data_IF_409096659970
#
_entry.id   IF_409096659970
#
_cell.length_a   1.000
_cell.length_b   1.000
_cell.length_c   1.000
_cell.angle_alpha   90.00
_cell.angle_beta   90.00
_cell.angle_gamma   90.00
#
_symmetry.space_group_name_H-M   'P 1'
#
loop_
_entity.id
_entity.type
_entity.pdbx_description
1 polymer ?
#
# COMPACT_ATOMS: atom_id res chain seq x y z
N UNK A 1 -14.06 -9.84 -19.27
CA UNK A 1 -14.10 -9.94 -18.51
C UNK A 1 -13.50 -9.88 -17.36
N UNK A 2 -13.68 -11.10 -17.15
CA UNK A 2 -11.88 -11.86 -16.24
C UNK A 2 -11.18 -11.43 -16.19
N UNK A 3 -10.63 -11.07 -16.64
CA UNK A 3 -8.62 -10.59 -17.44
C UNK A 3 -8.35 -8.77 -16.27
N UNK A 4 -10.03 -8.32 -16.93
CA UNK A 4 -9.65 -6.91 -16.06
C UNK A 4 -9.21 -6.49 -14.68
N UNK A 5 -10.13 -7.69 -14.14
CA UNK A 5 -10.22 -8.24 -12.30
C UNK A 5 -8.55 -8.56 -12.27
N UNK A 6 -7.96 -9.51 -12.78
CA UNK A 6 -6.47 -9.81 -12.66
C UNK A 6 -5.69 -8.65 -12.95
N UNK A 7 -5.40 -7.98 -14.14
CA UNK A 7 -5.26 -6.74 -14.20
C UNK A 7 -5.63 -6.04 -12.99
N UNK A 8 -5.88 -5.34 -12.58
CA UNK A 8 -5.90 -4.57 -11.42
C UNK A 8 -5.24 -5.21 -9.99
N UNK A 9 -6.14 -6.37 -9.87
CA UNK A 9 -4.89 -7.24 -8.80
C UNK A 9 -3.55 -7.17 -8.65
N UNK A 10 -2.71 -7.18 -10.07
CA UNK A 10 -1.62 -7.29 -10.15
C UNK A 10 -1.14 -5.85 -10.02
N UNK A 11 -1.84 -4.63 -10.51
CA UNK A 11 -1.36 -3.15 -10.57
C UNK A 11 -1.64 -3.15 -8.85
N UNK A 12 -2.38 -3.24 -8.34
CA UNK A 12 -2.50 -3.05 -6.62
C UNK A 12 -1.31 -3.85 -6.56
N UNK A 13 -0.85 -5.33 -6.53
CA UNK A 13 0.55 -5.85 -6.08
C UNK A 13 1.51 -4.91 -6.01
N UNK A 14 1.76 -4.20 -7.88
CA UNK A 14 3.29 -3.97 -7.96
C UNK A 14 3.26 -2.51 -7.59
N UNK A 15 1.96 -1.89 -7.08
CA UNK A 15 2.04 -0.61 -6.58
C UNK A 15 2.92 -0.95 -4.61
N UNK A 16 2.14 -2.24 -4.32
CA UNK A 16 3.05 -1.97 -3.35
C UNK A 16 3.99 -2.39 -3.33
N UNK A 17 4.89 -3.41 -4.37
CA UNK A 17 6.07 -4.09 -4.43
C UNK A 17 7.35 -2.52 -4.50
N UNK A 18 6.68 -2.06 -5.58
CA UNK A 18 7.59 -0.31 -6.04
C UNK A 18 7.57 0.19 -4.50
N UNK A 19 6.71 0.49 -4.03
CA UNK A 19 6.78 1.41 -2.65
C UNK A 19 7.32 0.76 -1.56
N UNK A 20 7.36 -0.58 -1.59
CA UNK A 20 8.30 -1.28 -0.45
C UNK A 20 9.69 -1.78 -0.77
N UNK A 21 9.88 -1.60 -2.29
CA UNK A 21 11.19 -2.10 -2.62
C UNK A 21 11.95 -1.05 -2.62
N UNK A 22 11.73 0.47 -2.62
CA UNK A 22 11.87 1.47 -2.60
C UNK A 22 12.63 1.90 -0.95
N UNK A 23 11.62 1.84 -0.30
CA UNK A 23 11.91 2.03 1.41
C UNK A 23 12.52 0.78 1.63
N UNK A 24 12.69 -0.29 0.96
CA UNK A 24 14.02 -1.38 2.19
C UNK A 24 14.91 -0.99 1.23
N UNK A 25 15.06 -0.57 0.15
CA UNK A 25 16.40 -0.40 -0.26
C UNK A 25 17.36 0.73 0.04
N UNK A 26 16.31 2.15 0.20
CA UNK A 26 16.66 3.49 1.00
C UNK A 26 17.47 3.21 2.21
N UNK A 27 18.13 4.32 3.02
CA UNK A 27 18.66 3.91 4.41
C UNK A 27 16.81 4.17 5.37
N UNK A 28 16.42 3.64 5.99
CA UNK A 28 15.09 3.39 6.76
C UNK A 28 14.80 4.65 7.84
N UNK A 29 15.91 5.50 7.62
CA UNK A 29 16.03 6.63 8.06
C UNK A 29 15.06 7.71 7.41
N UNK A 30 15.03 7.91 5.80
CA UNK A 30 14.67 8.86 5.09
C UNK A 30 13.33 8.47 5.37
N UNK A 31 12.58 7.25 5.30
CA UNK A 31 10.95 7.20 5.68
C UNK A 31 10.90 7.50 7.29
N UNK A 32 11.70 7.12 8.02
CA UNK A 32 11.58 7.80 9.90
C UNK A 32 11.21 8.95 9.71
N UNK A 33 12.43 9.92 8.67
CA UNK A 33 12.26 11.37 8.62
C UNK A 33 10.92 11.77 8.41
N UNK A 34 10.32 11.29 6.81
CA UNK A 34 9.08 11.87 6.74
C UNK A 34 7.62 11.25 7.67
N UNK A 35 7.61 10.05 8.53
CA UNK A 35 7.25 9.40 9.46
C UNK A 35 7.26 10.60 10.77
N UNK A 36 8.13 11.03 10.83
CA UNK A 36 8.59 12.27 12.26
C UNK A 36 7.79 13.44 11.18
N UNK A 37 7.75 13.82 10.57
CA UNK A 37 7.20 15.06 9.56
C UNK A 37 5.66 15.35 9.67
N UNK A 38 5.14 13.70 9.84
CA UNK A 38 4.00 13.88 9.75
C UNK A 38 3.41 13.91 11.89
N UNK A 39 4.03 13.73 12.22
CA UNK A 39 3.44 13.76 13.73
C UNK A 39 2.37 13.35 14.25
N UNK A 40 2.15 11.79 13.89
CA UNK A 40 0.89 11.30 13.79
C UNK A 40 1.17 10.38 14.94
N UNK A 41 2.60 9.62 15.14
CA UNK A 41 3.11 8.30 15.91
C UNK A 41 3.73 9.39 17.06
N UNK A 42 3.95 8.36 18.66
CA UNK A 42 5.07 8.47 19.07
C UNK A 42 6.33 8.20 18.81
N UNK A 43 7.50 8.76 19.31
CA UNK A 43 9.13 8.13 18.80
C UNK A 43 9.16 6.27 18.25
N UNK A 44 8.87 6.05 19.59
CA UNK A 44 9.35 4.73 19.53
C UNK A 44 8.08 3.78 18.47
N UNK A 45 6.94 4.11 18.10
CA UNK A 45 6.54 3.66 17.28
C UNK A 45 6.67 4.06 15.57
N UNK A 46 7.36 5.16 15.57
CA UNK A 46 8.21 5.75 14.42
C UNK A 46 8.86 4.80 13.40
N UNK A 47 10.15 4.74 14.82
CA UNK A 47 11.11 3.59 14.30
C UNK A 47 10.55 2.27 13.65
N UNK A 48 9.65 2.08 14.73
CA UNK A 48 9.24 0.59 14.36
C UNK A 48 8.15 0.16 13.24
N UNK A 49 7.75 1.39 12.41
CA UNK A 49 7.03 1.48 11.33
C UNK A 49 7.80 1.86 10.17
N UNK A 50 8.75 2.38 10.65
CA UNK A 50 9.61 3.12 9.56
C UNK A 50 10.21 1.56 9.20
N UNK A 51 10.64 0.36 9.83
CA UNK A 51 11.58 -0.57 9.44
C UNK A 51 10.34 -1.86 9.38
N UNK A 52 9.52 -1.53 9.61
CA UNK A 52 8.29 -3.01 9.69
C UNK A 52 7.50 -2.62 8.50
N UNK A 53 7.12 -1.65 7.88
CA UNK A 53 6.06 -1.45 6.88
C UNK A 53 6.47 -2.10 5.64
N UNK A 54 7.92 -1.15 5.25
CA UNK A 54 8.62 -1.60 3.62
C UNK A 54 8.28 -3.22 3.65
N UNK A 55 8.48 -3.74 4.78
CA UNK A 55 8.23 -5.62 4.31
C UNK A 55 7.12 -6.09 4.39
N UNK A 56 5.95 -5.39 5.35
CA UNK A 56 4.39 -5.78 5.20
C UNK A 56 4.17 -5.60 3.41
N UNK A 57 4.77 -4.10 3.06
CA UNK A 57 4.21 -3.61 1.48
C UNK A 57 4.61 -4.78 0.31
N UNK A 58 5.45 -5.56 0.36
CA UNK A 58 6.64 -6.18 -0.48
C UNK A 58 5.50 -7.89 -0.20
N UNK A 59 5.63 -7.96 1.03
CA UNK A 59 4.74 -9.37 0.99
C UNK A 59 3.57 -8.77 0.60
N UNK A 60 2.11 -8.35 0.78
CA UNK A 60 1.43 -7.90 0.54
C UNK A 60 1.34 -8.20 -1.28
N UNK A 61 2.56 -7.37 -1.38
CA UNK A 61 2.74 -7.25 -3.12
C UNK A 61 2.86 -8.62 -3.99
N UNK A 62 3.78 -8.98 -3.18
CA UNK A 62 4.14 -10.43 -3.67
C UNK A 62 2.83 -11.35 -3.90
N UNK A 63 1.71 -11.22 -2.77
CA UNK A 63 0.95 -12.11 -2.58
C UNK A 63 -0.52 -11.97 -3.68
N UNK A 64 -0.13 -10.48 -3.94
CA UNK A 64 -1.20 -9.95 -5.03
C UNK A 64 -0.64 -10.54 -6.16
N UNK A 65 0.67 -10.06 -6.63
CA UNK A 65 0.94 -10.57 -8.17
C UNK A 65 0.90 -12.43 -7.73
N UNK A 66 1.03 -12.77 -7.12
CA UNK A 66 1.07 -14.59 -7.24
C UNK A 66 -0.03 -14.86 -7.42
N UNK A 67 -1.43 -14.07 -6.71
CA UNK A 67 -2.62 -14.53 -6.44
C UNK A 67 -2.51 -15.67 -5.14
N UNK A 68 -1.61 -15.57 -4.24
CA UNK A 68 -1.68 -16.00 -2.31
C UNK A 68 -2.36 -15.77 -1.65
N UNK A 69 -3.25 -16.20 -1.12
CA UNK A 69 -4.08 -15.83 -0.25
C UNK A 69 -5.32 -14.44 -0.59
N UNK A 70 -5.34 -14.20 -1.42
CA UNK A 70 -5.73 -13.07 -2.46
C UNK A 70 -6.84 -12.32 -1.81
N UNK A 71 -7.73 -12.76 -0.87
CA UNK A 71 -8.69 -12.23 -0.13
C UNK A 71 -7.76 -11.66 1.01
N UNK A 72 -6.74 -12.52 2.18
CA UNK A 72 -6.18 -11.72 2.76
C UNK A 72 -5.25 -10.70 2.44
N UNK A 73 -4.80 -11.03 1.54
CA UNK A 73 -3.95 -9.70 0.77
C UNK A 73 -5.24 -8.70 0.78
N UNK A 74 -5.45 -8.81 -0.12
CA UNK A 74 -6.97 -7.58 -0.39
C UNK A 74 -6.97 -7.16 0.85
N UNK A 75 -7.80 -7.48 1.88
CA UNK A 75 -7.96 -6.75 3.12
C UNK A 75 -7.11 -6.06 3.88
N UNK A 76 -5.62 -6.74 3.84
CA UNK A 76 -4.54 -6.13 4.26
C UNK A 76 -4.01 -4.96 3.60
N UNK A 77 -4.43 -4.97 2.10
CA UNK A 77 -4.05 -3.83 0.97
C UNK A 77 -4.90 -3.00 1.50
N UNK A 78 -6.17 -3.35 1.85
CA UNK A 78 -7.11 -2.03 1.77
C UNK A 78 -6.77 -0.94 3.31
N UNK A 79 -6.31 -2.13 4.27
CA UNK A 79 -6.24 -1.41 5.51
C UNK A 79 -4.86 -0.66 5.51
N UNK A 80 -4.16 -0.91 4.66
CA UNK A 80 -2.92 0.19 4.87
C UNK A 80 -3.28 1.32 3.78
N UNK A 81 -3.64 1.42 2.44
CA UNK A 81 -4.12 2.32 2.06
C UNK A 81 -5.34 3.15 2.81
N UNK A 82 -6.21 2.79 3.93
CA UNK A 82 -6.49 3.49 4.64
C UNK A 82 -6.07 4.33 5.62
N UNK A 83 -4.87 3.24 6.51
CA UNK A 83 -3.52 4.03 6.79
C UNK A 83 -3.07 5.45 6.42
N UNK A 84 -2.86 5.27 5.04
CA UNK A 84 -2.09 5.90 4.92
C UNK A 84 -2.85 6.86 3.94
N UNK A 85 -3.93 7.25 4.10
CA UNK A 85 -5.17 8.22 3.79
C UNK A 85 -5.22 9.22 4.72
N UNK A 86 -5.23 8.30 5.94
CA UNK A 86 -5.43 9.27 7.14
C UNK A 86 -4.18 9.90 7.78
N UNK A 87 -2.86 9.02 7.45
CA UNK A 87 -1.49 9.69 7.88
C UNK A 87 -1.18 10.76 7.32
N UNK A 88 -1.57 11.00 5.59
CA UNK A 88 -1.37 12.21 4.73
C UNK A 88 -2.33 13.35 5.20
N UNK A 89 -3.86 12.26 4.90
CA UNK A 89 -4.88 13.59 5.10
C UNK A 89 -5.13 14.44 6.48
N UNK A 90 -4.25 13.78 7.49
CA UNK A 90 -4.32 15.11 8.69
C UNK A 90 -3.28 15.83 8.15
N UNK A 91 -1.67 15.37 7.95
CA UNK A 91 -1.00 16.40 7.69
C UNK A 91 -1.94 17.67 6.78
N UNK A 92 -2.33 17.46 6.10
CA UNK A 92 -2.95 18.27 4.98
C UNK A 92 -4.05 19.09 6.06
N UNK A 93 -5.06 18.15 6.37
CA UNK A 93 -6.02 19.21 7.17
C UNK A 93 -5.13 20.14 8.12
N UNK A 94 -4.04 20.28 8.84
CA UNK A 94 -3.07 20.78 9.95
C UNK A 94 -2.02 21.43 9.34
N UNK A 95 -1.75 21.81 7.75
CA UNK A 95 -0.97 22.63 6.62
C UNK A 95 0.81 22.59 7.16
N UNK A 96 0.45 20.85 7.65
CA UNK A 96 2.10 20.70 7.50
C UNK A 96 2.23 20.68 5.92
N UNK A 97 3.21 21.35 5.08
CA UNK A 97 3.78 21.46 4.42
C UNK A 97 5.43 20.33 4.69
N UNK A 98 4.63 19.18 3.71
CA UNK A 98 5.63 18.15 3.42
C UNK A 98 5.70 18.36 2.23
N UNK A 99 7.18 18.61 2.06
CA UNK A 99 7.72 18.71 0.54
C UNK A 99 7.74 17.53 0.30
N UNK A 100 7.72 16.51 0.92
CA UNK A 100 7.81 15.05 -0.19
C UNK A 100 7.34 14.28 0.93
N UNK A 101 6.01 13.46 0.07
CA UNK A 101 4.88 12.08 0.80
C UNK A 101 5.59 10.90 1.33
N UNK A 102 6.99 10.85 1.17
CA UNK A 102 7.67 9.70 1.35
C UNK A 102 7.44 7.90 0.65
N UNK A 103 6.09 8.31 0.68
CA UNK A 103 5.09 7.06 -0.06
C UNK A 103 6.09 6.19 -1.13
N UNK A 104 6.47 6.56 -2.01
CA UNK A 104 7.66 6.21 -3.03
C UNK A 104 8.71 6.40 -3.14
N UNK A 105 9.49 7.14 -1.95
CA UNK A 105 10.71 7.92 -1.32
C UNK A 105 11.19 9.17 -2.39
N UNK A 106 12.46 9.00 -2.92
CA UNK A 106 12.87 10.09 -3.86
C UNK A 106 12.80 9.73 -5.25
N UNK A 107 12.47 8.61 -5.40
CA UNK A 107 11.92 8.06 -6.77
C UNK A 107 10.47 8.72 -7.46
N UNK A 108 9.65 9.21 -6.75
CA UNK A 108 8.11 10.07 -7.54
C UNK A 108 8.15 10.91 -6.89
N UNK A 109 7.96 11.75 -6.60
CA UNK A 109 7.07 13.53 -6.26
C UNK A 109 6.05 13.36 -6.73
N UNK A 110 5.09 12.59 -6.12
CA UNK A 110 3.77 13.17 -5.61
C UNK A 110 3.76 14.24 -4.77
N UNK A 111 2.72 15.09 -5.38
CA UNK A 111 2.14 16.60 -4.29
C UNK A 111 1.32 14.98 -3.28
N UNK A 112 1.21 15.88 -1.98
CA UNK A 112 0.24 14.73 -0.64
C UNK A 112 -0.97 14.67 -1.14
N UNK A 113 -1.73 16.00 -2.13
CA UNK A 113 -2.77 15.33 -2.58
C UNK A 113 -3.38 14.49 -4.00
N UNK A 114 -2.20 14.07 -4.89
CA UNK A 114 -1.99 13.47 -5.55
C UNK A 114 -1.87 11.80 -4.92
N UNK A 115 -1.24 11.30 -3.60
CA UNK A 115 -1.37 10.72 -3.06
C UNK A 115 -2.73 10.43 -2.46
N UNK A 116 -2.94 10.65 -2.06
CA UNK A 116 -4.52 10.90 -1.35
C UNK A 116 -5.56 10.46 -2.63
N UNK A 117 -5.95 11.18 -3.83
CA UNK A 117 -6.47 10.53 -4.54
C UNK A 117 -5.80 8.96 -5.16
N UNK A 118 -4.98 8.67 -5.15
CA UNK A 118 -3.77 7.50 -6.17
C UNK A 118 -4.24 6.38 -4.95
N UNK A 119 -4.26 6.78 -3.28
CA UNK A 119 -4.50 5.58 -2.42
C UNK A 119 -6.26 5.58 -2.13
N UNK A 120 -6.68 6.43 -2.46
CA UNK A 120 -8.27 6.30 -1.94
C UNK A 120 -9.26 5.61 -3.30
N UNK A 121 -8.23 6.13 -4.80
CA UNK A 121 -8.80 5.16 -5.62
C UNK A 121 -8.22 3.78 -5.78
N UNK A 122 -7.36 3.62 -5.42
CA UNK A 122 -6.14 2.32 -5.15
C UNK A 122 -7.90 1.25 -3.86
N UNK A 123 -7.59 1.70 -2.83
CA UNK A 123 -8.48 1.40 -1.85
C UNK A 123 -10.10 1.03 -2.10
N UNK A 124 -10.45 1.61 -3.65
CA UNK A 124 -11.94 1.65 -4.09
C UNK A 124 -11.82 -0.22 -5.20
N UNK A 125 -10.83 0.13 -6.11
CA UNK A 125 -9.98 -0.56 -6.35
C UNK A 125 -9.74 -2.44 -5.65
N UNK A 126 -9.73 -2.26 -4.27
CA UNK A 126 -9.33 -3.01 -3.65
C UNK A 126 -10.70 -3.95 -2.84
N UNK A 127 -11.41 -2.62 -2.68
CA UNK A 127 -13.39 -3.39 -1.91
C UNK A 127 -13.87 -3.74 -3.40
N UNK A 128 -13.51 -2.93 -4.41
CA UNK A 128 -14.55 -3.60 -5.90
C UNK A 128 -13.85 -4.69 -5.81
N UNK A 129 -12.55 -5.68 -5.92
CA UNK A 129 -12.38 -6.86 -6.00
C UNK A 129 -12.19 -7.34 -4.65
N UNK A 130 -12.56 -7.21 -3.45
CA UNK A 130 -13.42 -7.89 -2.37
C UNK A 130 -14.41 -8.13 -2.52
N UNK A 131 -15.48 -7.42 -3.35
CA UNK A 131 -16.40 -7.91 -3.56
C UNK A 131 -16.94 -8.59 -4.40
N UNK A 132 -15.91 -8.59 -5.82
CA UNK A 132 -15.77 -9.95 -6.76
C UNK A 132 -14.82 -10.71 -6.76
N UNK A 133 -14.68 -10.91 -5.72
CA UNK A 133 -13.21 -12.37 -5.42
C UNK A 133 -13.27 -13.36 -6.36
N UNK A 134 -14.12 -13.61 -6.83
CA UNK A 134 -14.34 -14.68 -7.52
C UNK A 134 -13.75 -14.73 -8.72
N UNK A 135 -13.83 -13.57 -9.86
CA UNK A 135 -13.20 -12.58 -10.74
C UNK A 135 -11.69 -12.65 -10.06
N UNK A 136 -11.33 -11.67 -9.34
CA UNK A 136 -10.35 -11.31 -8.73
C UNK A 136 -8.62 -12.80 -9.20
N UNK A 137 -9.74 -14.28 -8.53
CA UNK A 137 -9.48 -14.88 -8.09
C UNK A 137 -9.24 -16.23 -9.38
N UNK A 138 -9.83 -15.58 -10.62
CA UNK A 138 -9.55 -16.14 -11.52
C UNK A 138 -7.83 -15.82 -11.97
N UNK A 139 -7.18 -16.99 -12.00
CA UNK A 139 -5.60 -17.69 -12.11
C UNK A 139 -4.88 -17.03 -11.18
N UNK A 140 -5.53 -17.76 -10.04
CA UNK A 140 -4.78 -17.24 -8.20
C UNK A 140 -4.48 -18.64 -8.19
N UNK A 141 -3.26 -18.58 -7.41
CA UNK A 141 -2.69 -19.89 -7.03
C UNK A 141 -3.49 -20.46 -5.85
N UNK A 142 -4.71 -19.31 -5.53
CA UNK A 142 -5.19 -19.89 -4.55
C UNK A 142 -6.34 -20.80 -5.35
N UNK A 143 -6.69 -20.91 -6.32
CA UNK A 143 -7.81 -21.64 -7.51
C UNK A 143 -7.10 -23.30 -7.78
N UNK A 144 -5.87 -23.40 -7.51
CA UNK A 144 -4.70 -24.36 -7.71
C UNK A 144 -4.68 -25.28 -5.79
N UNK A 145 -4.93 -24.25 -4.67
CA UNK A 145 -5.04 -25.05 -3.14
C UNK A 145 -6.23 -25.07 -2.90
N UNK A 146 -6.81 -26.23 -2.86
CA UNK A 146 -7.95 -26.58 -2.16
C UNK A 146 -7.59 -25.97 -0.82
N UNK A 147 -9.12 -25.17 -0.62
CA UNK A 147 -9.16 -24.43 0.94
C UNK A 147 -8.04 -23.44 1.41
N UNK A 148 -8.33 -22.21 0.76
CA UNK A 148 -8.56 -21.05 2.38
C UNK A 148 -9.49 -19.95 1.49
#
# INVERSE_FOLDING_TARGET
MKYFFVILRIFIGLVFLVSGFEKSVSPYQNFLYALQGYQFLPSFLEIAVAKIVPWIELLIGVFLVLGLWTRQALFAAAVMFTGFIIIVGQALIRGIDLAECGCFGEWIHIPPQGVIVMDAASLIVCLVLLKKLSLAQTWSLDSRLPSA
#
